data_IF_289336407829
#
_entry.id   IF_289336407829
#
_cell.length_a   1.000
_cell.length_b   1.000
_cell.length_c   1.000
_cell.angle_alpha   90.00
_cell.angle_beta   90.00
_cell.angle_gamma   90.00
#
_symmetry.space_group_name_H-M   'P 1'
#
loop_
_entity.id
_entity.type
_entity.pdbx_description
1 polymer ?
#
# COMPACT_ATOMS: atom_id res chain seq x y z
N UNK A 1 33.34 6.68 37.84
CA UNK A 1 31.82 6.58 37.89
C UNK A 1 31.68 6.54 36.16
N UNK A 2 31.53 5.89 35.23
CA UNK A 2 31.92 5.90 33.76
C UNK A 2 30.13 5.96 33.66
N UNK A 3 30.15 7.04 32.99
CA UNK A 3 28.31 7.12 32.25
C UNK A 3 28.66 6.77 31.11
N UNK A 4 28.19 5.01 31.24
CA UNK A 4 28.05 4.64 29.91
C UNK A 4 26.35 4.98 29.64
N UNK A 5 26.45 6.13 28.54
CA UNK A 5 25.50 6.48 28.21
C UNK A 5 25.20 5.44 26.86
N UNK A 6 24.45 4.48 27.23
CA UNK A 6 23.92 3.38 25.94
C UNK A 6 22.89 4.44 25.41
N UNK A 7 23.00 4.90 24.20
CA UNK A 7 22.19 5.43 23.17
C UNK A 7 21.55 4.20 22.44
N UNK A 8 20.40 4.05 23.32
CA UNK A 8 19.71 2.71 22.64
C UNK A 8 19.48 3.74 21.31
N UNK A 9 20.71 3.58 19.88
CA UNK A 9 19.90 4.20 18.80
C UNK A 9 18.64 3.44 18.89
N UNK A 10 16.93 3.94 18.96
CA UNK A 10 15.94 3.56 18.53
C UNK A 10 15.82 3.44 17.29
N UNK A 11 15.94 2.26 16.76
CA UNK A 11 15.64 1.74 15.51
C UNK A 11 14.56 2.51 14.86
N UNK A 12 14.27 3.39 14.13
CA UNK A 12 13.15 3.48 13.63
C UNK A 12 11.99 2.67 13.07
N UNK A 13 11.03 2.46 13.48
CA UNK A 13 10.19 1.56 13.06
C UNK A 13 9.27 1.99 12.14
N UNK A 14 9.11 1.21 10.86
CA UNK A 14 7.99 1.79 9.83
C UNK A 14 7.30 0.91 9.41
N UNK A 15 6.37 1.25 9.31
CA UNK A 15 4.77 0.79 8.55
C UNK A 15 4.69 0.95 7.38
N UNK A 16 5.32 0.47 6.30
CA UNK A 16 5.17 0.99 4.67
C UNK A 16 3.41 0.16 4.31
N UNK A 17 2.84 1.39 3.86
CA UNK A 17 1.25 0.71 2.48
C UNK A 17 1.63 0.79 1.60
N UNK A 18 1.63 -0.34 0.63
CA UNK A 18 1.52 -0.31 -0.74
C UNK A 18 0.36 -0.36 -1.52
N UNK A 19 -0.15 0.07 -1.94
CA UNK A 19 -1.17 0.78 -2.32
C UNK A 19 -1.56 1.20 -3.61
N UNK A 20 -2.97 1.23 -3.90
CA UNK A 20 -3.27 1.19 -5.66
C UNK A 20 -4.38 0.46 -6.01
N UNK A 21 -4.77 0.89 -7.54
CA UNK A 21 -5.99 -0.25 -7.95
C UNK A 21 -5.22 -1.70 -8.26
N UNK A 22 -6.63 -2.38 -7.70
CA UNK A 22 -6.01 -3.84 -8.70
C UNK A 22 -5.45 -3.36 -9.93
N UNK A 23 -4.65 -4.56 -10.33
CA UNK A 23 -3.72 -4.73 -11.72
C UNK A 23 -2.88 -3.30 -11.55
N UNK A 24 -2.05 -2.58 -10.74
CA UNK A 24 -1.59 -1.60 -10.44
C UNK A 24 -0.25 -2.17 -9.97
N UNK A 25 0.34 -3.23 -10.42
CA UNK A 25 1.59 -3.95 -10.29
C UNK A 25 2.25 -3.86 -8.70
N UNK A 26 1.02 -3.83 -7.59
CA UNK A 26 2.07 -3.47 -6.33
C UNK A 26 2.51 -4.50 -5.83
N UNK A 27 1.86 -5.57 -6.22
CA UNK A 27 2.75 -6.89 -5.43
C UNK A 27 4.69 -7.18 -5.84
N UNK A 28 4.27 -7.01 -7.65
CA UNK A 28 5.96 -7.17 -8.14
C UNK A 28 6.61 -5.69 -7.93
N UNK A 29 6.47 -4.53 -7.60
CA UNK A 29 7.23 -3.25 -7.12
C UNK A 29 7.17 -3.97 -5.81
N UNK A 30 6.68 -4.35 -4.69
CA UNK A 30 6.90 -4.96 -3.18
C UNK A 30 7.59 -6.02 -3.04
N UNK A 31 7.92 -7.02 -3.96
CA UNK A 31 9.16 -7.83 -4.14
C UNK A 31 10.46 -7.18 -4.46
N UNK A 32 10.61 -6.09 -4.89
CA UNK A 32 11.82 -5.17 -5.36
C UNK A 32 12.10 -3.92 -4.59
N UNK A 33 10.92 -3.55 -4.28
CA UNK A 33 11.34 -2.31 -3.59
C UNK A 33 11.01 -2.44 -2.19
N UNK A 34 10.79 -3.13 -1.20
CA UNK A 34 10.46 -3.30 0.30
C UNK A 34 12.00 -3.64 0.34
N UNK A 35 12.44 -4.94 0.05
CA UNK A 35 13.75 -5.47 0.59
C UNK A 35 15.07 -5.04 0.09
N UNK A 36 15.16 -4.21 -0.57
CA UNK A 36 15.97 -3.52 -1.73
C UNK A 36 16.25 -2.04 -1.45
N UNK A 37 15.46 -1.71 -1.09
CA UNK A 37 15.44 0.11 -1.15
C UNK A 37 14.62 0.43 0.48
N UNK A 38 13.72 -0.28 0.91
CA UNK A 38 13.54 0.12 2.06
C UNK A 38 13.68 -0.79 3.02
N UNK A 39 14.16 -2.14 3.16
CA UNK A 39 15.22 -2.63 4.04
C UNK A 39 13.88 -3.43 4.51
N UNK A 40 12.85 -3.76 4.68
CA UNK A 40 11.57 -4.06 4.89
C UNK A 40 10.94 -5.43 4.28
N UNK A 41 11.80 -6.50 5.09
CA UNK A 41 11.30 -8.23 4.91
C UNK A 41 10.45 -8.47 4.97
N UNK A 42 9.73 -7.61 6.05
CA UNK A 42 8.18 -8.20 6.51
C UNK A 42 6.77 -7.76 5.19
N UNK A 43 6.24 -8.05 4.95
CA UNK A 43 5.01 -8.19 3.85
C UNK A 43 3.96 -8.71 4.10
N UNK A 44 2.66 -8.02 4.24
CA UNK A 44 1.13 -8.81 4.61
C UNK A 44 0.59 -8.32 3.38
N UNK A 45 0.06 -9.35 2.88
CA UNK A 45 -0.40 -9.82 1.64
C UNK A 45 -2.06 -10.40 1.42
N UNK A 46 -3.54 -10.31 1.83
CA UNK A 46 -4.09 -11.03 1.87
C UNK A 46 -4.25 -11.74 0.78
N UNK A 47 -3.97 -11.36 -0.48
CA UNK A 47 -4.18 -12.17 -1.78
C UNK A 47 -3.67 -13.74 -1.68
N UNK A 48 -2.07 -13.26 -1.29
CA UNK A 48 -0.99 -13.88 -0.98
C UNK A 48 -1.35 -15.14 -0.25
N UNK A 49 -1.26 -14.85 1.28
CA UNK A 49 -2.19 -15.69 1.90
C UNK A 49 -3.17 -16.53 1.71
N UNK A 50 -4.23 -16.05 0.62
CA UNK A 50 -5.45 -16.90 0.16
C UNK A 50 -5.00 -17.51 -0.78
N UNK A 51 -3.54 -17.48 -1.48
CA UNK A 51 -3.01 -17.81 -2.51
C UNK A 51 -2.09 -19.28 -2.11
N UNK A 52 -1.76 -18.53 -0.21
CA UNK A 52 -0.86 -20.27 0.20
C UNK A 52 -1.48 -20.89 0.79
N UNK A 53 -3.24 -20.87 1.14
CA UNK A 53 -4.36 -21.36 1.80
C UNK A 53 -4.91 -22.37 1.05
N UNK A 54 -5.15 -22.09 -0.47
CA UNK A 54 -6.00 -22.68 -1.75
C UNK A 54 -5.61 -22.01 -2.98
N UNK A 55 -4.13 -22.57 -3.45
CA UNK A 55 -3.74 -22.34 -4.60
C UNK A 55 -4.37 -22.24 -6.06
N UNK A 56 -5.27 -22.88 -5.93
CA UNK A 56 -6.37 -22.86 -7.18
C UNK A 56 -8.01 -22.69 -7.00
N UNK A 57 -8.35 -22.07 -5.60
CA UNK A 57 -9.43 -21.17 -5.28
C UNK A 57 -9.37 -20.23 -4.38
N UNK A 58 -8.71 -19.51 -4.36
CA UNK A 58 -8.28 -18.57 -2.97
C UNK A 58 -9.26 -17.74 -2.97
N UNK A 59 -10.40 -17.40 -4.11
CA UNK A 59 -11.46 -16.40 -3.08
C UNK A 59 -12.38 -17.34 -2.56
N UNK A 60 -12.32 -18.80 -2.48
CA UNK A 60 -13.09 -19.34 -1.42
C UNK A 60 -12.37 -19.42 0.07
N UNK A 61 -11.25 -18.60 0.22
CA UNK A 61 -10.97 -18.64 1.59
C UNK A 61 -10.65 -17.05 1.85
N UNK A 62 -11.13 -16.23 0.95
CA UNK A 62 -10.48 -14.86 1.07
C UNK A 62 -10.79 -13.74 2.53
N UNK A 63 -12.07 -14.64 2.88
CA UNK A 63 -12.41 -13.99 4.48
C UNK A 63 -11.45 -14.70 5.63
N UNK A 64 -10.90 -16.00 5.36
CA UNK A 64 -9.94 -16.07 6.14
C UNK A 64 -8.30 -16.17 6.42
N UNK A 65 -8.38 -15.52 5.19
CA UNK A 65 -6.86 -14.68 4.49
C UNK A 65 -6.89 -13.40 4.85
N UNK A 66 -7.83 -12.95 5.52
CA UNK A 66 -8.03 -11.49 5.93
C UNK A 66 -7.64 -11.48 6.92
N UNK A 67 -8.82 -12.75 7.73
CA UNK A 67 -8.24 -12.61 9.23
C UNK A 67 -7.16 -13.30 9.63
N UNK A 68 -6.45 -14.11 9.09
CA UNK A 68 -4.78 -14.38 9.43
C UNK A 68 -3.99 -12.90 8.88
N UNK A 69 -4.56 -12.44 7.76
CA UNK A 69 -3.51 -10.91 7.68
C UNK A 69 -4.03 -10.18 8.77
N UNK A 70 -4.64 -9.69 9.44
CA UNK A 70 -5.11 -9.04 11.05
C UNK A 70 -4.52 -9.21 12.07
N UNK A 71 -4.63 -10.94 12.28
CA UNK A 71 -3.45 -11.85 12.92
C UNK A 71 -1.90 -10.61 12.67
N UNK A 72 -1.42 -11.26 11.80
CA UNK A 72 -0.07 -11.12 11.28
C UNK A 72 0.15 -9.88 11.44
N UNK A 73 -0.47 -8.62 11.20
CA UNK A 73 -0.18 -7.15 11.20
C UNK A 73 -0.52 -6.71 12.68
N UNK A 74 -1.13 -7.55 13.85
CA UNK A 74 -1.15 -7.52 15.56
C UNK A 74 0.04 -7.55 15.99
N UNK A 75 0.41 -9.16 15.75
CA UNK A 75 1.81 -9.39 16.24
C UNK A 75 3.10 -8.80 15.56
N UNK A 76 3.47 -8.42 14.65
CA UNK A 76 4.63 -7.40 13.79
C UNK A 76 4.38 -6.45 14.32
N UNK A 77 2.91 -5.38 14.53
CA UNK A 77 3.17 -4.44 15.84
C UNK A 77 3.73 -4.37 16.85
N UNK A 78 2.94 -6.03 17.64
CA UNK A 78 3.49 -6.22 19.14
C UNK A 78 4.49 -6.81 19.23
N UNK A 79 5.63 -7.11 18.33
CA UNK A 79 6.74 -7.35 18.28
C UNK A 79 7.47 -6.09 18.23
N UNK A 80 7.35 -5.06 17.66
CA UNK A 80 7.74 -3.51 17.71
C UNK A 80 8.96 -4.02 16.19
N UNK A 81 8.32 -4.69 15.02
CA UNK A 81 9.13 -5.26 13.79
C UNK A 81 8.68 -4.24 12.80
N UNK A 82 9.41 -3.50 11.80
CA UNK A 82 8.94 -2.40 10.67
C UNK A 82 8.36 -3.27 9.65
N UNK A 83 7.06 -3.73 9.15
CA UNK A 83 6.92 -4.16 7.88
C UNK A 83 6.12 -3.63 6.96
N UNK A 84 5.41 -4.04 5.76
CA UNK A 84 4.74 -3.49 5.01
C UNK A 84 3.06 -4.24 4.96
N UNK A 85 2.25 -3.68 4.45
CA UNK A 85 1.24 -4.16 4.16
C UNK A 85 0.25 -3.76 2.50
N UNK A 86 -0.01 -4.89 2.01
CA UNK A 86 -0.98 -4.19 0.70
C UNK A 86 -2.09 -3.66 0.46
N UNK A 87 -3.03 -2.73 -0.09
CA UNK A 87 -4.26 -2.59 -0.12
C UNK A 87 -4.52 -1.71 -1.00
N UNK A 88 -5.98 -1.86 -1.31
CA UNK A 88 -6.40 -0.95 -2.48
C UNK A 88 -6.72 0.14 -2.39
N UNK A 89 -6.69 0.63 -0.55
CA UNK A 89 -6.89 1.86 0.09
C UNK A 89 -8.61 2.07 -0.04
N UNK A 90 -8.95 1.17 -1.10
CA UNK A 90 -10.53 1.32 -0.98
C UNK A 90 -11.84 1.08 0.42
N UNK A 91 -11.14 0.88 1.37
CA UNK A 91 -12.03 1.01 3.02
C UNK A 91 -11.19 2.13 3.65
N UNK A 92 -11.99 1.93 4.40
CA UNK A 92 -11.66 3.76 5.80
C UNK A 92 -11.07 2.68 7.07
N UNK A 93 -10.76 1.23 6.80
CA UNK A 93 -10.65 0.81 8.15
C UNK A 93 -8.70 0.53 8.73
N UNK A 94 -7.98 0.98 7.43
CA UNK A 94 -6.85 1.24 7.63
C UNK A 94 -6.26 2.78 8.67
N UNK A 95 -7.02 3.66 8.81
CA UNK A 95 -7.26 4.68 9.82
C UNK A 95 -6.27 4.31 10.78
N UNK A 96 -7.83 3.29 11.59
CA UNK A 96 -7.16 2.91 12.97
C UNK A 96 -5.68 2.28 12.94
N UNK A 97 -5.42 1.43 12.03
CA UNK A 97 -4.16 0.60 11.62
C UNK A 97 -2.91 1.98 11.87
N UNK A 98 -2.97 3.01 11.26
CA UNK A 98 -2.33 3.93 10.96
C UNK A 98 -2.31 4.68 12.51
N UNK A 99 -3.13 5.13 13.47
CA UNK A 99 -3.57 6.24 14.51
C UNK A 99 -2.78 4.46 16.02
N UNK A 100 -2.77 3.58 15.68
CA UNK A 100 -2.37 2.46 16.76
C UNK A 100 -0.83 2.38 15.98
N UNK A 101 -0.20 2.35 14.70
CA UNK A 101 1.19 2.21 14.53
C UNK A 101 1.89 4.04 15.05
N UNK A 102 1.47 4.85 14.56
CA UNK A 102 1.70 5.98 15.54
C UNK A 102 2.18 6.37 17.19
N UNK A 103 0.37 5.76 17.88
CA UNK A 103 0.80 5.42 19.47
C UNK A 103 1.71 4.43 19.61
N UNK A 104 2.66 3.63 18.77
CA UNK A 104 3.59 2.49 19.19
C UNK A 104 4.80 3.55 18.76
N UNK A 105 4.94 4.43 17.75
CA UNK A 105 5.78 5.31 17.55
C UNK A 105 6.58 4.54 15.97
N UNK A 106 5.34 4.32 15.29
CA UNK A 106 5.99 3.70 14.18
C UNK A 106 6.04 4.89 13.03
N UNK A 107 6.39 5.37 12.16
CA UNK A 107 6.52 6.03 10.58
C UNK A 107 6.00 5.59 9.96
N UNK A 108 4.84 6.56 9.40
CA UNK A 108 3.51 5.32 8.41
C UNK A 108 3.93 5.89 6.83
N UNK A 109 4.40 5.55 6.17
CA UNK A 109 4.79 5.56 4.50
C UNK A 109 3.62 4.97 3.31
N UNK A 110 3.24 5.63 2.90
CA UNK A 110 2.20 5.12 1.55
C UNK A 110 2.49 5.59 0.32
N UNK A 111 3.14 4.09 -0.19
CA UNK A 111 3.31 4.30 -1.72
C UNK A 111 1.86 3.82 -2.15
N UNK A 112 1.86 4.55 -3.39
CA UNK A 112 0.51 4.94 -4.06
C UNK A 112 0.67 4.62 -5.61
N UNK A 113 0.74 3.29 -6.25
CA UNK A 113 1.10 3.38 -7.55
C UNK A 113 -0.51 3.69 -8.23
N UNK A 114 -0.28 4.34 -8.91
CA UNK A 114 -1.31 4.64 -9.88
C UNK A 114 -1.44 4.22 -11.31
N UNK A 115 -2.48 4.04 -11.70
CA UNK A 115 -2.85 3.67 -13.27
C UNK A 115 -4.00 5.03 -13.76
N UNK A 116 -3.77 4.97 -15.27
CA UNK A 116 -3.98 6.39 -15.72
C UNK A 116 -5.93 6.41 -16.00
N UNK A 117 -6.32 5.12 -15.69
CA UNK A 117 -7.92 4.49 -16.09
C UNK A 117 -8.27 3.81 -15.38
N UNK A 118 -9.91 3.23 -14.30
CA UNK A 118 -9.78 2.25 -14.53
C UNK A 118 -10.20 1.03 -15.24
N UNK A 119 -10.07 1.56 -16.77
CA UNK A 119 -9.92 0.64 -17.80
C UNK A 119 -8.55 -0.05 -17.94
N UNK A 120 -7.92 0.72 -17.90
CA UNK A 120 -6.30 0.00 -17.91
C UNK A 120 -6.56 -1.25 -16.67
N UNK A 121 -6.64 -0.57 -15.42
CA UNK A 121 -7.18 -1.94 -14.50
C UNK A 121 -7.35 -3.29 -14.50
N UNK A 122 -8.13 -2.95 -15.41
CA UNK A 122 -9.42 -4.35 -16.02
C UNK A 122 -8.67 -5.09 -16.92
N UNK A 123 -8.02 -4.05 -17.93
CA UNK A 123 -6.98 -4.92 -18.72
C UNK A 123 -6.19 -5.60 -18.15
N UNK A 124 -5.51 -5.02 -17.22
CA UNK A 124 -3.77 -5.46 -16.30
C UNK A 124 -4.68 -6.72 -15.64
N UNK A 125 -5.85 -6.68 -14.75
CA UNK A 125 -6.30 -8.11 -14.18
C UNK A 125 -6.88 -9.04 -15.50
N UNK A 126 -7.09 -8.81 -16.46
CA UNK A 126 -7.65 -9.96 -17.52
C UNK A 126 -5.97 -10.51 -17.89
N UNK A 127 -5.30 -9.64 -18.18
CA UNK A 127 -3.81 -10.24 -18.44
C UNK A 127 -3.29 -11.45 -17.15
N UNK A 128 -3.40 -10.83 -16.40
CA UNK A 128 -3.01 -11.65 -15.18
C UNK A 128 -3.89 -13.12 -15.10
N UNK A 129 -5.34 -13.05 -15.48
CA UNK A 129 -6.08 -14.21 -14.82
C UNK A 129 -5.59 -15.32 -16.36
N UNK A 130 -5.39 -14.34 -17.40
CA UNK A 130 -4.84 -15.58 -18.82
C UNK A 130 -3.63 -15.77 -18.31
N UNK A 131 -2.73 -15.57 -17.39
CA UNK A 131 -1.74 -16.24 -16.82
C UNK A 131 -1.96 -17.24 -15.83
N UNK A 132 -2.97 -17.15 -15.34
CA UNK A 132 -3.43 -18.37 -13.66
C UNK A 132 -3.62 -17.40 -12.69
N UNK A 133 -3.53 -15.82 -13.08
CA UNK A 133 -4.04 -15.54 -11.74
C UNK A 133 -4.99 -15.03 -11.09
N UNK A 134 -5.63 -14.75 -9.84
CA UNK A 134 -7.01 -14.79 -9.30
C UNK A 134 -7.74 -12.94 -9.99
N UNK A 135 -9.02 -13.33 -10.35
CA UNK A 135 -9.81 -12.71 -11.16
C UNK A 135 -10.39 -11.95 -9.96
N UNK A 136 -10.78 -10.81 -10.70
CA UNK A 136 -11.70 -9.50 -10.16
C UNK A 136 -13.01 -8.96 -10.88
N UNK A 137 -14.13 -9.05 -10.20
CA UNK A 137 -15.51 -8.62 -11.05
C UNK A 137 -15.30 -6.76 -11.38
N UNK A 138 -15.16 -6.90 -12.47
CA UNK A 138 -15.16 -5.39 -13.20
C UNK A 138 -15.47 -4.07 -12.27
N UNK A 139 -16.67 -4.22 -11.63
CA UNK A 139 -17.32 -3.11 -11.18
C UNK A 139 -17.05 -2.97 -9.73
N UNK A 140 -16.40 -4.23 -9.02
CA UNK A 140 -15.58 -4.03 -7.90
C UNK A 140 -13.92 -3.61 -8.55
N UNK A 141 -13.34 -3.68 -9.99
CA UNK A 141 -11.74 -2.95 -10.11
C UNK A 141 -12.45 -1.56 -10.19
N UNK A 142 -13.74 -1.04 -10.94
CA UNK A 142 -13.85 0.46 -11.09
C UNK A 142 -14.42 0.96 -9.44
N UNK A 143 -15.00 0.22 -8.69
CA UNK A 143 -15.39 0.78 -7.23
C UNK A 143 -14.10 1.20 -6.74
N UNK A 144 -12.90 0.21 -6.37
CA UNK A 144 -12.26 0.15 -5.68
C UNK A 144 -10.80 1.14 -6.39
N UNK A 145 -10.84 1.48 -7.75
CA UNK A 145 -10.01 2.31 -8.47
C UNK A 145 -10.35 3.65 -7.67
N UNK A 146 -11.57 4.03 -7.92
CA UNK A 146 -12.48 6.33 -6.97
C UNK A 146 -12.17 5.88 -5.86
N UNK A 147 -13.01 4.66 -5.22
CA UNK A 147 -12.33 4.98 -3.40
C UNK A 147 -11.23 4.80 -3.07
N UNK A 148 -10.09 4.53 -3.31
CA UNK A 148 -8.92 3.75 -3.39
C UNK A 148 -8.05 5.39 -3.26
N UNK A 149 -8.35 5.90 -4.73
CA UNK A 149 -7.83 7.58 -4.98
C UNK A 149 -8.57 9.05 -3.61
N UNK A 150 -9.86 7.96 -3.97
CA UNK A 150 -10.73 9.53 -2.64
C UNK A 150 -10.65 9.18 -1.72
N UNK A 151 -9.93 8.22 -1.13
CA UNK A 151 -9.58 7.87 0.52
C UNK A 151 -8.18 8.02 0.44
N UNK A 152 -7.30 8.07 -0.30
CA UNK A 152 -5.92 8.06 -0.48
C UNK A 152 -6.04 10.13 -0.06
N UNK A 153 -6.26 10.40 -0.69
CA UNK A 153 -6.17 12.54 -0.27
C UNK A 153 -7.31 12.70 0.87
N UNK A 154 -8.34 11.99 0.89
CA UNK A 154 -9.37 12.94 2.03
C UNK A 154 -8.72 12.43 3.80
N UNK A 155 -8.33 11.23 3.21
CA UNK A 155 -8.29 9.85 4.73
C UNK A 155 -6.95 9.78 5.16
N UNK A 156 -6.17 9.57 4.48
CA UNK A 156 -4.50 8.73 4.36
C UNK A 156 -3.77 9.69 4.09
N UNK A 157 -3.43 10.62 3.53
CA UNK A 157 -2.39 11.69 3.03
C UNK A 157 -2.65 12.77 4.30
N UNK A 158 -3.46 13.43 5.38
CA UNK A 158 -3.57 13.83 6.21
C UNK A 158 -2.90 13.34 7.58
N UNK A 159 -2.69 11.96 7.78
CA UNK A 159 -2.44 11.68 8.63
C UNK A 159 -1.26 10.37 8.62
N UNK A 160 -0.71 10.59 7.24
CA UNK A 160 0.77 9.79 7.40
C UNK A 160 1.83 10.56 7.36
N UNK A 161 3.36 9.90 8.17
CA UNK A 161 4.21 10.54 7.96
C UNK A 161 4.68 11.19 6.74
N UNK A 162 4.76 10.41 5.46
CA UNK A 162 4.93 10.63 4.16
C UNK A 162 4.50 9.55 3.06
N UNK A 163 4.27 9.94 2.07
CA UNK A 163 3.76 9.57 0.79
C UNK A 163 4.19 9.86 -0.60
N UNK A 164 4.00 8.47 -1.26
CA UNK A 164 4.68 8.98 -3.14
C UNK A 164 3.78 7.88 -3.70
N UNK A 165 3.31 9.31 -5.13
CA UNK A 165 2.05 8.57 -5.53
C UNK A 165 3.49 8.53 -7.07
N UNK A 166 3.45 6.75 -7.66
CA UNK A 166 3.82 6.90 -8.40
C UNK A 166 2.75 6.68 -9.94
N UNK A 167 3.31 6.68 -10.98
CA UNK A 167 2.72 6.75 -12.21
C UNK A 167 3.02 4.93 -12.70
N UNK A 168 2.07 4.20 -12.35
CA UNK A 168 2.36 2.92 -13.09
C UNK A 168 1.58 2.51 -14.42
N UNK A 169 1.23 3.56 -14.77
CA UNK A 169 0.74 3.52 -16.30
C UNK A 169 1.07 2.71 -17.54
N UNK A 170 2.56 3.25 -17.68
CA UNK A 170 3.59 3.30 -18.24
C UNK A 170 5.52 2.79 -17.57
N UNK A 171 5.79 2.44 -18.50
CA UNK A 171 7.21 1.77 -18.37
C UNK A 171 8.30 2.85 -19.00
N UNK A 172 9.20 3.10 -18.21
CA UNK A 172 9.68 3.01 -16.80
C UNK A 172 8.31 3.80 -15.52
N UNK A 173 8.35 3.40 -14.84
CA UNK A 173 7.12 3.77 -14.00
C UNK A 173 8.09 5.05 -12.88
N UNK A 174 7.05 6.27 -13.15
CA UNK A 174 7.44 7.63 -12.75
C UNK A 174 7.02 7.86 -11.16
N UNK A 175 7.89 9.21 -11.11
CA UNK A 175 7.01 9.59 -9.43
C UNK A 175 6.40 10.56 -9.74
N UNK A 176 4.73 11.07 -9.97
CA UNK A 176 3.74 12.45 -10.10
C UNK A 176 4.20 13.13 -8.77
N UNK A 177 4.01 12.27 -7.70
CA UNK A 177 4.42 13.61 -6.84
C UNK A 177 4.97 12.87 -5.17
N UNK A 178 5.30 13.67 -4.25
CA UNK A 178 5.92 13.08 -2.73
C UNK A 178 5.11 14.56 -2.32
N UNK A 179 4.72 14.21 -1.06
CA UNK A 179 4.88 14.79 0.45
C UNK A 179 4.82 14.05 1.56
N UNK A 180 4.78 14.74 2.83
CA UNK A 180 4.41 14.39 3.97
C UNK A 180 3.84 15.02 5.16
N UNK A 181 3.69 14.58 6.63
CA UNK A 181 3.28 15.59 7.52
C UNK A 181 4.25 16.96 7.20
N UNK A 182 4.12 18.34 7.95
CA UNK A 182 4.67 19.28 8.04
C UNK A 182 5.58 19.78 6.72
N UNK A 183 5.81 18.85 5.55
CA UNK A 183 6.26 18.91 4.54
C UNK A 183 5.56 19.54 3.03
N UNK A 184 5.90 20.07 2.65
CA UNK A 184 5.23 20.64 1.04
C UNK A 184 5.14 19.77 0.29
N UNK A 185 4.04 19.77 -0.93
CA UNK A 185 3.95 18.82 -2.03
C UNK A 185 4.59 19.33 -2.93
N UNK A 186 5.70 18.28 -3.15
CA UNK A 186 6.91 18.22 -4.23
C UNK A 186 6.23 17.49 -5.46
N UNK A 187 5.74 18.37 -6.81
CA UNK A 187 5.24 17.57 -7.99
C UNK A 187 5.87 18.11 -9.20
N UNK A 188 6.36 16.62 -9.18
CA UNK A 188 7.29 16.08 -10.83
C UNK A 188 6.39 16.09 -11.88
N UNK A 189 4.82 15.86 -11.62
CA UNK A 189 4.21 15.24 -12.52
C UNK A 189 2.82 16.46 -12.77
N UNK A 190 2.68 17.74 -12.90
CA UNK A 190 1.53 18.37 -13.00
C UNK A 190 0.29 17.96 -13.29
N UNK A 191 0.46 17.43 -14.71
CA UNK A 191 -0.39 17.26 -15.77
C UNK A 191 -1.21 16.13 -14.68
N UNK A 192 -0.31 14.82 -14.55
CA UNK A 192 -1.02 13.53 -14.08
C UNK A 192 -1.57 13.87 -12.73
N UNK A 193 -0.97 14.85 -11.98
CA UNK A 193 -1.43 15.16 -10.38
C UNK A 193 -2.57 16.22 -10.66
N UNK A 194 -2.89 16.66 -11.38
CA UNK A 194 -4.28 17.28 -11.15
C UNK A 194 -5.39 16.44 -12.08
N UNK A 195 -4.57 15.31 -12.90
CA UNK A 195 -5.48 14.83 -13.60
C UNK A 195 -6.42 13.91 -12.24
N UNK A 196 -5.40 13.46 -11.67
CA UNK A 196 -5.93 12.33 -10.01
C UNK A 196 -6.42 13.39 -9.51
N UNK A 197 -6.10 14.77 -9.24
CA UNK A 197 -7.42 15.29 -8.58
C UNK A 197 -8.12 15.40 -8.74
N UNK A 198 -8.73 15.48 -10.20
CA UNK A 198 -10.22 15.58 -10.51
C UNK A 198 -10.89 14.26 -10.15
N UNK A 199 -10.40 13.52 -10.13
CA UNK A 199 -11.05 12.03 -9.70
C UNK A 199 -11.50 12.29 -8.04
N UNK A 200 -11.04 13.00 -7.08
CA UNK A 200 -11.24 13.18 -6.04
C UNK A 200 -12.74 14.35 -5.61
N UNK A 201 -13.27 13.55 -4.57
CA UNK A 201 -14.72 14.18 -4.63
C UNK A 201 -15.12 14.30 -3.57
#
# INVERSE_FOLDING_TARGET
>A
MSYLCIVIAMIQKHLYIVSGPNGAGKTTASYSVLPKILHCKEFVNADEIARGLSPFNPESVAIEAGRLMLSRIKDLLGRNESFSIETTLSTRSYFRLIEKAHQQGYEVTILFFWLKSPEQAIERVAERVSKGGHNIPKDVIIRRYYEGINNLFHIYIPIVDSWILVDNSVTPRSIIATGGKGQPTEIRNNVTYKRIEAYVK
#
